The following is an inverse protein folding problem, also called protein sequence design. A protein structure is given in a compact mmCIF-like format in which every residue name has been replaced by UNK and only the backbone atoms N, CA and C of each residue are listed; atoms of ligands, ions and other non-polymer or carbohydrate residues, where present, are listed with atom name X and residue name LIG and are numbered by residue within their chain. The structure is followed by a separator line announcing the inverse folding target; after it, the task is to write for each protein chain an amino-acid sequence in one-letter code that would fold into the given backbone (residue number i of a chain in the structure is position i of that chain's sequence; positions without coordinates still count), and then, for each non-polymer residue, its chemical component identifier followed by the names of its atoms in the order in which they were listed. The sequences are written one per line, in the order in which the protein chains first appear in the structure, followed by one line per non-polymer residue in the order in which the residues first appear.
data_IF_382554422409
#
_entry.id   IF_382554422409
#
_cell.length_a   1.000
_cell.length_b   1.000
_cell.length_c   1.000
_cell.angle_alpha   90.00
_cell.angle_beta   90.00
_cell.angle_gamma   90.00
#
_symmetry.space_group_name_H-M   'P 1'
#
loop_
_entity.id
_entity.type
_entity.pdbx_description
1 polymer ?
#
# COMPACT_ATOMS: atom_id res chain seq x y z
N UNK A 1 -15.43 26.51 -23.30
CA UNK A 1 -15.39 25.62 -23.02
C UNK A 1 -15.80 26.18 -21.21
N UNK A 2 -16.36 26.83 -20.68
CA UNK A 2 -16.08 27.47 -19.74
C UNK A 2 -16.65 27.02 -18.40
N UNK A 3 -17.46 26.11 -18.61
CA UNK A 3 -17.56 24.51 -17.54
C UNK A 3 -16.85 23.59 -17.42
N UNK A 4 -16.26 22.92 -18.27
CA UNK A 4 -14.81 22.06 -18.23
C UNK A 4 -13.74 23.20 -17.30
N UNK A 5 -13.38 23.99 -17.88
CA UNK A 5 -12.24 24.72 -17.29
C UNK A 5 -12.46 25.12 -15.95
N UNK A 6 -13.64 25.34 -15.20
CA UNK A 6 -14.08 25.70 -14.33
C UNK A 6 -14.25 24.16 -13.23
N UNK A 7 -14.37 23.12 -13.37
CA UNK A 7 -14.49 21.84 -12.68
C UNK A 7 -13.13 21.59 -13.06
N UNK A 8 -12.19 21.78 -13.89
CA UNK A 8 -10.86 21.03 -13.98
C UNK A 8 -9.89 22.28 -12.82
N UNK A 9 -10.73 23.35 -12.86
CA UNK A 9 -10.09 24.66 -11.86
C UNK A 9 -10.18 24.14 -10.39
N UNK A 10 -11.62 23.61 -10.18
CA UNK A 10 -11.91 23.41 -8.45
C UNK A 10 -11.50 22.21 -8.24
N UNK A 11 -11.07 21.04 -9.51
CA UNK A 11 -10.16 19.65 -9.01
C UNK A 11 -9.06 20.00 -9.11
N UNK A 12 -7.96 20.79 -9.36
CA UNK A 12 -6.87 21.24 -9.35
C UNK A 12 -6.43 22.38 -8.25
N UNK A 13 -7.63 23.08 -7.85
CA UNK A 13 -7.24 23.42 -6.17
C UNK A 13 -7.05 22.74 -5.12
N UNK A 14 -8.39 22.28 -4.99
CA UNK A 14 -8.54 20.97 -4.12
C UNK A 14 -7.17 20.23 -4.02
N UNK A 15 -6.73 19.51 -5.34
CA UNK A 15 -5.63 18.83 -5.57
C UNK A 15 -4.24 19.25 -4.30
N UNK A 16 -4.23 20.51 -5.20
CA UNK A 16 -2.63 21.90 -4.45
C UNK A 16 -3.13 21.88 -3.05
N UNK A 17 -4.04 22.20 -2.59
CA UNK A 17 -4.24 21.74 -1.11
C UNK A 17 -3.98 20.50 -0.26
N UNK A 18 -4.15 19.71 -1.15
CA UNK A 18 -3.77 18.21 -0.03
C UNK A 18 -2.04 18.40 -0.67
N UNK A 19 -1.24 18.64 -1.42
CA UNK A 19 -0.50 18.70 -1.96
C UNK A 19 0.46 19.93 -0.83
N UNK A 20 -0.12 20.34 -0.46
CA UNK A 20 0.43 21.79 0.36
C UNK A 20 -0.10 21.14 1.92
N UNK A 21 -0.81 20.41 2.22
CA UNK A 21 -1.33 19.69 3.73
C UNK A 21 0.01 18.73 4.16
N UNK A 22 0.05 17.97 2.75
CA UNK A 22 0.97 16.64 3.10
C UNK A 22 2.55 17.42 3.14
N UNK A 23 2.93 18.76 2.82
CA UNK A 23 4.30 19.43 2.68
C UNK A 23 4.23 19.74 4.28
N UNK A 24 2.88 20.93 4.68
CA UNK A 24 3.34 21.12 5.98
C UNK A 24 3.17 20.04 7.63
N UNK A 25 2.40 19.14 6.97
CA UNK A 25 1.91 18.27 8.09
C UNK A 25 2.86 17.02 7.75
N UNK A 26 4.06 16.58 7.41
CA UNK A 26 4.54 15.09 6.97
C UNK A 26 4.13 13.78 7.79
N UNK A 27 4.61 14.56 9.05
CA UNK A 27 4.76 13.30 10.63
C UNK A 27 3.03 12.67 10.36
N UNK A 28 2.42 13.91 10.83
CA UNK A 28 0.62 13.38 10.40
C UNK A 28 0.39 12.56 9.15
N UNK A 29 0.45 13.47 8.01
CA UNK A 29 0.12 12.21 7.16
C UNK A 29 0.96 10.98 7.14
N UNK A 30 1.91 10.76 7.53
CA UNK A 30 2.73 9.38 7.12
C UNK A 30 2.02 8.48 8.37
N UNK A 31 1.66 9.30 9.43
CA UNK A 31 1.07 8.45 10.65
C UNK A 31 -0.53 7.86 10.78
N UNK A 32 -1.60 8.60 10.25
CA UNK A 32 -2.49 8.61 9.96
C UNK A 32 -2.85 7.33 8.58
N UNK A 33 -1.81 7.36 7.43
CA UNK A 33 -1.83 6.11 6.55
C UNK A 33 -1.63 5.28 7.23
N UNK A 34 -0.59 4.90 8.09
CA UNK A 34 0.17 3.77 8.97
C UNK A 34 -1.46 3.14 9.77
N UNK A 35 -1.90 3.67 10.35
CA UNK A 35 -2.95 3.80 10.74
C UNK A 35 -3.93 3.14 10.36
N UNK A 36 -4.06 3.97 9.14
CA UNK A 36 -5.31 3.82 7.93
C UNK A 36 -5.00 2.06 7.00
N UNK A 37 -3.89 2.25 7.01
CA UNK A 37 -3.27 0.80 6.24
C UNK A 37 -3.49 -0.46 7.57
N UNK A 38 -2.71 -0.06 8.35
CA UNK A 38 -2.84 -1.14 9.87
C UNK A 38 -4.29 -1.50 9.91
N UNK A 39 -5.50 -1.01 9.58
CA UNK A 39 -6.48 -1.24 10.40
C UNK A 39 -7.62 -2.17 9.14
N UNK A 40 -6.93 -1.45 7.55
CA UNK A 40 -8.08 -2.12 7.05
C UNK A 40 -6.82 -3.33 6.68
N UNK A 41 -5.82 -3.94 7.11
CA UNK A 41 -5.27 -5.60 7.14
C UNK A 41 -5.66 -6.08 8.70
N UNK A 42 -6.15 -5.41 9.37
CA UNK A 42 -6.05 -6.02 10.87
C UNK A 42 -7.36 -7.57 10.73
N UNK A 43 -7.92 -7.70 10.17
CA UNK A 43 -8.75 -8.94 10.28
C UNK A 43 -7.76 -9.64 8.98
N UNK A 44 -6.80 -9.63 8.45
CA UNK A 44 -5.95 -10.55 7.94
C UNK A 44 -5.29 -11.53 8.50
N UNK A 45 -4.66 -12.68 8.19
CA UNK A 45 -3.51 -13.84 9.26
C UNK A 45 -2.75 -12.99 9.80
N UNK A 46 -2.02 -12.37 9.11
CA UNK A 46 -0.92 -11.02 9.29
C UNK A 46 -1.32 -10.34 10.58
N UNK A 47 -2.50 -9.62 10.39
CA UNK A 47 -3.22 -8.47 11.03
C UNK A 47 -3.51 -9.16 11.94
N UNK A 48 -4.03 -10.19 12.52
CA UNK A 48 -4.26 -11.08 13.49
C UNK A 48 -3.25 -11.41 14.26
N UNK A 49 -1.70 -11.50 13.71
CA UNK A 49 -0.79 -12.18 14.49
C UNK A 49 -0.31 -11.11 14.79
N UNK A 50 -0.32 -10.01 14.66
CA UNK A 50 0.91 -8.98 15.22
C UNK A 50 -0.56 -8.20 15.79
N UNK A 51 -1.56 -8.15 16.14
CA UNK A 51 -2.54 -7.36 16.49
C UNK A 51 -3.10 -6.15 15.93
N UNK A 52 -2.80 -5.67 14.76
CA UNK A 52 -2.54 -4.43 13.89
C UNK A 52 -3.34 -3.22 14.54
N UNK A 53 -4.45 -3.78 15.08
CA UNK A 53 -5.78 -2.88 14.94
C UNK A 53 -5.66 -2.10 16.41
N UNK A 54 -4.22 -2.57 17.42
CA UNK A 54 -3.88 -2.04 18.52
C UNK A 54 -2.61 -0.87 18.40
N UNK A 55 -2.03 -1.07 16.62
CA UNK A 55 -0.64 -0.05 16.74
C UNK A 55 -1.48 1.44 15.98
N UNK A 56 -1.18 2.23 16.82
CA UNK A 56 -1.94 3.54 16.52
C UNK A 56 -0.42 4.54 16.02
N UNK A 57 1.12 4.00 16.42
CA UNK A 57 2.12 5.01 16.23
C UNK A 57 3.18 4.35 15.62
N UNK A 58 4.14 4.59 14.81
CA UNK A 58 5.14 4.15 13.86
C UNK A 58 6.02 3.63 15.49
N UNK A 59 6.37 4.02 16.55
CA UNK A 59 6.91 3.18 17.78
C UNK A 59 6.47 1.74 17.50
N UNK A 60 5.33 2.18 18.12
CA UNK A 60 4.59 0.78 18.21
C UNK A 60 4.29 0.01 17.38
N UNK A 61 4.54 0.07 15.77
CA UNK A 61 4.72 -0.90 14.98
C UNK A 61 6.14 -1.51 14.52
N UNK A 62 7.23 -0.46 14.78
CA UNK A 62 8.64 -0.93 15.04
C UNK A 62 8.78 -1.84 15.93
N UNK A 63 8.55 -1.72 16.92
CA UNK A 63 8.38 -2.71 18.41
C UNK A 63 7.86 -3.60 18.09
N UNK A 64 6.61 -4.41 17.60
CA UNK A 64 5.56 -5.57 17.24
C UNK A 64 5.87 -5.74 16.46
N UNK A 65 6.07 -5.44 14.73
CA UNK A 65 6.90 -6.12 13.86
C UNK A 65 8.67 -6.30 13.79
N UNK A 66 8.50 -7.42 13.26
CA UNK A 66 10.24 -7.76 13.05
C UNK A 66 10.54 -7.44 11.71
N UNK A 67 11.60 -7.17 11.70
CA UNK A 67 12.50 -6.80 10.09
C UNK A 67 12.27 -8.05 9.29
N UNK A 68 11.56 -8.92 9.05
CA UNK A 68 11.84 -10.33 7.90
C UNK A 68 12.50 -9.77 6.60
N UNK A 69 12.98 -10.92 6.01
CA UNK A 69 14.17 -11.36 4.71
C UNK A 69 12.93 -12.27 3.86
N UNK A 70 13.06 -12.08 2.67
CA UNK A 70 12.26 -12.50 1.63
C UNK A 70 11.59 -14.38 2.23
N UNK A 71 12.52 -14.75 2.62
CA UNK A 71 12.34 -16.20 2.97
C UNK A 71 11.03 -16.10 3.75
N UNK A 72 11.02 -15.34 4.48
CA UNK A 72 9.48 -15.58 5.49
C UNK A 72 8.83 -15.17 5.27
N UNK A 73 8.34 -13.64 3.99
CA UNK A 73 7.49 -14.08 3.09
C UNK A 73 6.94 -15.31 2.17
N UNK A 74 7.84 -15.50 1.54
CA UNK A 74 7.59 -16.90 0.64
C UNK A 74 6.84 -17.57 0.95
N UNK A 75 6.78 -18.41 2.21
CA UNK A 75 5.65 -19.29 2.11
C UNK A 75 4.31 -18.26 2.56
N UNK A 76 3.99 -17.08 2.11
CA UNK A 76 2.49 -16.42 2.66
C UNK A 76 2.68 -16.13 0.63
N UNK A 77 3.78 -15.86 0.07
CA UNK A 77 3.59 -15.87 -1.43
C UNK A 77 3.16 -17.17 -2.26
N UNK A 78 3.45 -18.21 -1.37
CA UNK A 78 3.24 -19.41 -2.19
C UNK A 78 1.46 -19.67 -1.91
N UNK A 79 0.63 -19.70 -0.58
CA UNK A 79 -0.03 -19.72 -0.66
C UNK A 79 -1.09 -18.63 -1.32
N UNK A 80 -0.75 -18.09 -1.27
CA UNK A 80 -1.22 -17.00 -2.72
C UNK A 80 -1.19 -17.46 -3.39
N UNK A 81 -0.32 -17.69 -4.00
CA UNK A 81 -0.44 -17.97 -5.54
C UNK A 81 -0.85 -19.47 -5.48
N UNK A 82 -1.50 -20.38 -4.66
CA UNK A 82 -2.10 -21.52 -4.33
C UNK A 82 -3.39 -21.16 -4.20
N UNK A 83 -4.42 -19.49 -4.23
CA UNK A 83 -5.73 -19.67 -3.92
C UNK A 83 -5.84 -18.92 -2.53
N UNK A 84 -5.02 -18.95 -1.73
CA UNK A 84 -5.47 -18.78 -0.44
C UNK A 84 -5.52 -17.33 0.11
N UNK A 85 -6.77 -16.47 0.07
CA UNK A 85 -6.45 -14.94 0.21
C UNK A 85 -7.08 -14.48 1.57
N UNK A 86 -6.81 -13.47 2.24
CA UNK A 86 -6.57 -12.86 3.26
C UNK A 86 -5.45 -13.26 4.14
N UNK A 87 -4.40 -12.89 3.76
CA UNK A 87 -2.96 -13.61 4.14
C UNK A 87 -2.26 -12.76 4.70
N UNK A 88 -2.12 -11.69 3.62
CA UNK A 88 -1.53 -10.20 4.01
C UNK A 88 -2.29 -8.75 4.05
N UNK A 89 -3.64 -8.86 3.08
CA UNK A 89 -4.12 -8.17 2.92
C UNK A 89 -5.75 -8.24 2.47
N UNK A 90 -6.86 -7.72 2.40
CA UNK A 90 -8.11 -8.18 2.96
C UNK A 90 -8.56 -8.36 1.23
N UNK A 91 -7.91 -7.48 0.21
CA UNK A 91 -8.91 -7.82 -0.59
C UNK A 91 -7.79 -8.91 -1.67
N UNK A 92 -8.46 -9.43 -2.33
CA UNK A 92 -8.23 -10.44 -3.36
C UNK A 92 -6.98 -10.16 -3.96
N UNK A 93 -5.26 -10.86 -4.22
CA UNK A 93 -3.87 -10.98 -4.64
C UNK A 93 -4.21 -12.03 -5.86
N UNK A 94 -4.40 -11.87 -6.67
CA UNK A 94 -4.29 -12.46 -7.93
C UNK A 94 -3.14 -12.33 -9.15
N UNK A 95 -2.19 -10.88 -8.63
CA UNK A 95 -0.66 -10.61 -9.25
C UNK A 95 0.57 -11.02 -8.54
N UNK A 96 1.29 -10.95 -9.11
CA UNK A 96 2.84 -11.33 -8.59
C UNK A 96 3.55 -10.57 -9.23
N UNK A 97 4.72 -9.66 -8.96
CA UNK A 97 5.81 -9.42 -9.91
C UNK A 97 6.67 -10.56 -8.79
N UNK A 98 7.29 -10.63 -10.24
CA UNK A 98 8.83 -11.64 -10.75
C UNK A 98 9.90 -10.50 -10.73
N UNK A 99 10.69 -11.03 -9.55
CA UNK A 99 12.03 -10.11 -9.78
C UNK A 99 12.72 -10.53 -10.47
N UNK A 100 13.65 -10.15 -11.41
CA UNK A 100 14.80 -10.30 -12.04
C UNK A 100 15.83 -10.70 -11.10
N UNK A 101 15.85 -12.74 -10.80
CA UNK A 101 17.39 -13.04 -10.01
C UNK A 101 18.62 -12.48 -11.06
N UNK A 102 19.32 -12.13 -10.14
CA UNK A 102 20.59 -12.69 -10.59
C UNK A 102 20.85 -13.66 -10.91
N UNK A 103 21.90 -14.75 -12.05
CA UNK A 103 22.22 -15.85 -11.95
C UNK A 103 22.22 -17.13 -11.29
N UNK A 104 22.52 -16.70 -9.76
CA UNK A 104 22.41 -17.75 -9.15
C UNK A 104 21.45 -17.51 -7.76
N UNK A 105 20.41 -16.61 -8.07
CA UNK A 105 19.08 -16.56 -7.25
C UNK A 105 17.66 -16.95 -8.09
N UNK A 106 17.15 -17.67 -6.87
CA UNK A 106 16.05 -18.06 -7.72
C UNK A 106 15.13 -16.86 -7.72
N UNK A 107 13.92 -16.81 -8.69
CA UNK A 107 13.13 -15.55 -9.04
C UNK A 107 12.45 -15.13 -7.70
N UNK A 108 12.16 -14.57 -7.24
CA UNK A 108 11.05 -13.79 -6.23
C UNK A 108 9.72 -13.80 -6.56
N UNK A 109 8.63 -13.47 -6.13
CA UNK A 109 7.46 -13.08 -5.86
C UNK A 109 7.32 -12.76 -5.40
N UNK A 110 6.42 -11.30 -6.17
CA UNK A 110 6.24 -10.55 -4.51
C UNK A 110 4.42 -10.43 -4.81
N UNK A 111 3.56 -10.56 -3.94
CA UNK A 111 2.11 -9.97 -3.83
C UNK A 111 1.62 -8.61 -4.86
N UNK A 112 0.90 -8.49 -5.36
CA UNK A 112 0.46 -7.18 -5.53
C UNK A 112 -1.13 -7.42 -5.88
N UNK A 113 -1.53 -6.11 -5.43
CA UNK A 113 -2.90 -5.83 -5.68
C UNK A 113 -3.44 -6.08 -7.02
N UNK A 114 -4.32 -6.09 -7.61
CA UNK A 114 -4.54 -5.96 -8.71
C UNK A 114 -5.30 -4.68 -8.93
N UNK A 115 -4.65 -4.03 -9.77
CA UNK A 115 -5.30 -2.16 -10.33
C UNK A 115 -6.53 -2.42 -10.25
N UNK A 116 -7.29 -3.05 -10.49
CA UNK A 116 -8.62 -3.29 -11.52
C UNK A 116 -9.99 -3.40 -10.20
N UNK A 117 -9.28 -3.63 -9.31
CA UNK A 117 -9.40 -3.99 -7.80
C UNK A 117 -9.78 -3.21 -7.16
N UNK A 118 -9.24 -2.30 -7.44
CA UNK A 118 -8.79 -0.81 -6.21
C UNK A 118 -10.01 0.16 -6.84
N UNK A 119 -10.45 1.14 -6.05
CA UNK A 119 -11.03 1.75 -5.49
C UNK A 119 -10.54 2.84 -6.75
N UNK A 120 -11.28 3.74 -7.39
CA UNK A 120 -11.09 5.22 -7.99
C UNK A 120 -9.67 5.88 -6.97
N UNK A 121 -10.18 6.23 -6.06
CA UNK A 121 -9.02 6.79 -5.03
C UNK A 121 -7.79 6.11 -4.63
N UNK A 122 -7.69 4.90 -4.63
CA UNK A 122 -6.87 3.72 -4.57
C UNK A 122 -5.73 4.09 -5.88
N UNK A 123 -6.47 3.52 -6.78
CA UNK A 123 -6.02 3.99 -8.26
C UNK A 123 -5.12 5.44 -8.08
N UNK A 124 -5.63 6.49 -7.78
CA UNK A 124 -5.32 7.93 -7.64
C UNK A 124 -4.17 7.95 -7.19
N UNK A 125 -4.10 7.53 -5.55
CA UNK A 125 -2.78 7.63 -4.69
C UNK A 125 -1.44 6.71 -5.40
N UNK A 126 -2.05 5.67 -6.05
CA UNK A 126 -0.58 5.06 -6.06
C UNK A 126 -0.29 5.60 -8.12
N UNK A 127 -1.00 6.07 -8.91
CA UNK A 127 -0.63 7.41 -10.06
C UNK A 127 -0.38 8.24 -9.71
N UNK A 128 -0.01 9.02 -8.16
CA UNK A 128 0.34 10.07 -8.26
C UNK A 128 1.49 9.42 -7.07
N UNK A 129 2.26 8.38 -6.33
CA UNK A 129 3.12 7.99 -6.38
C UNK A 129 4.54 7.82 -7.44
N UNK A 130 3.92 7.21 -8.26
CA UNK A 130 4.88 6.88 -9.64
C UNK A 130 4.96 8.10 -10.39
N UNK A 131 4.09 9.40 -10.32
CA UNK A 131 4.40 10.28 -11.05
C UNK A 131 5.37 11.49 -10.50
N UNK A 132 5.70 11.45 -9.18
CA UNK A 132 6.55 12.12 -8.60
C UNK A 132 8.17 11.11 -8.01
N UNK A 133 8.18 10.20 -8.56
CA UNK A 133 9.81 9.47 -8.72
C UNK A 133 9.96 9.36 -9.66
N UNK A 134 9.24 10.15 -11.24
CA UNK A 134 9.94 9.82 -12.89
C UNK A 134 10.48 10.67 -12.99
N UNK A 135 11.12 11.86 -12.27
CA UNK A 135 12.02 12.97 -12.30
C UNK A 135 13.41 12.93 -11.89
#
# INVERSE_FOLDING_TARGET
MPVINSIISMFSTKRLAQIDFFKENPIQVQRDTLVELLRRAADTEYGLKYDFDSILTAEQYRERLPIIHYEELAPYSERLMNGEQNLLWPEPITWFAKSSGTTAAKSKFIPDVDWDSLTAEQQQVFKNDFATNSG
#
